data_IF_352481469242
#
_entry.id   IF_352481469242
#
_cell.length_a   1.000
_cell.length_b   1.000
_cell.length_c   1.000
_cell.angle_alpha   90.00
_cell.angle_beta   90.00
_cell.angle_gamma   90.00
#
_symmetry.space_group_name_H-M   'P 1'
#
loop_
_entity.id
_entity.type
_entity.pdbx_description
1 polymer ?
#
# COMPACT_ATOMS: atom_id res chain seq x y z
N UNK A 1 -20.02 -16.48 -18.68
CA UNK A 1 -20.57 -16.19 -17.34
C UNK A 1 -20.88 -17.02 -16.50
N UNK A 2 -20.68 -18.30 -15.99
CA UNK A 2 -21.53 -18.89 -14.67
C UNK A 2 -20.98 -17.71 -13.46
N UNK A 3 -22.60 -17.46 -12.95
CA UNK A 3 -22.78 -16.83 -11.71
C UNK A 3 -21.84 -18.04 -10.93
N UNK A 4 -20.71 -16.94 -10.03
CA UNK A 4 -20.23 -17.06 -8.97
C UNK A 4 -20.98 -17.42 -7.48
N UNK A 5 -20.40 -19.05 -6.86
CA UNK A 5 -21.48 -19.56 -6.29
C UNK A 5 -20.70 -18.83 -4.54
N UNK A 6 -21.23 -18.73 -3.77
CA UNK A 6 -20.48 -17.78 -3.08
C UNK A 6 -19.29 -19.13 -2.08
N UNK A 7 -19.50 -19.97 -2.49
CA UNK A 7 -18.10 -20.46 -2.19
C UNK A 7 -17.19 -20.52 -2.87
N UNK A 8 -17.28 -20.55 -4.25
CA UNK A 8 -16.34 -19.91 -5.12
C UNK A 8 -15.42 -18.74 -5.09
N UNK A 9 -16.68 -17.61 -5.09
CA UNK A 9 -15.79 -16.46 -3.98
C UNK A 9 -14.77 -16.45 -3.01
N UNK A 10 -15.41 -17.32 -2.48
CA UNK A 10 -14.53 -17.03 -0.52
C UNK A 10 -13.44 -18.04 -1.20
N UNK A 11 -13.02 -19.03 -2.05
CA UNK A 11 -12.28 -19.63 -2.07
C UNK A 11 -11.32 -18.44 -3.29
N UNK A 12 -11.83 -17.96 -4.16
CA UNK A 12 -11.29 -17.18 -5.20
C UNK A 12 -10.32 -15.91 -4.25
N UNK A 13 -11.02 -15.31 -2.48
CA UNK A 13 -10.80 -14.71 -2.05
C UNK A 13 -9.52 -14.79 -1.14
N UNK A 14 -10.01 -16.03 -0.58
CA UNK A 14 -8.35 -16.68 0.07
C UNK A 14 -7.09 -17.13 -0.44
N UNK A 15 -7.30 -17.33 -1.83
CA UNK A 15 -6.23 -17.00 -2.62
C UNK A 15 -5.50 -15.92 -2.87
N UNK A 16 -6.50 -14.71 -3.40
CA UNK A 16 -5.95 -13.41 -3.57
C UNK A 16 -5.47 -12.87 -1.24
N UNK A 17 -5.84 -13.16 -0.49
CA UNK A 17 -5.26 -12.89 0.86
C UNK A 17 -4.29 -13.41 1.20
N UNK A 18 -4.01 -15.02 0.28
CA UNK A 18 -2.67 -15.81 0.35
C UNK A 18 -1.48 -15.06 0.22
N UNK A 19 -2.10 -14.90 -1.00
CA UNK A 19 -1.09 -14.05 -2.08
C UNK A 19 -0.99 -12.47 -1.84
N UNK A 20 -1.31 -11.62 -0.93
CA UNK A 20 -1.16 -10.37 -0.49
C UNK A 20 0.09 -10.87 0.61
N UNK A 21 -0.97 -11.66 1.40
CA UNK A 21 0.27 -11.65 2.40
C UNK A 21 2.27 -12.42 2.21
N UNK A 22 2.14 -13.01 1.03
CA UNK A 22 3.06 -13.49 0.74
C UNK A 22 4.20 -12.15 0.01
N UNK A 23 3.26 -11.56 -0.57
CA UNK A 23 4.00 -9.96 -0.91
C UNK A 23 4.10 -9.39 0.11
N UNK A 24 3.86 -9.18 1.33
CA UNK A 24 4.17 -8.24 2.08
C UNK A 24 5.68 -9.11 3.18
N UNK A 25 5.25 -10.57 3.61
CA UNK A 25 6.68 -10.75 3.89
C UNK A 25 8.00 -11.36 3.03
N UNK A 26 7.52 -11.11 1.56
CA UNK A 26 9.00 -11.74 1.01
C UNK A 26 8.69 -10.98 -0.10
N UNK A 27 8.10 -10.11 -0.85
CA UNK A 27 7.74 -9.00 -2.13
C UNK A 27 7.41 -9.92 -3.28
N UNK A 28 7.58 -10.03 -4.20
CA UNK A 28 6.75 -10.50 -5.45
C UNK A 28 7.59 -11.40 -5.44
N UNK A 29 8.41 -11.88 -5.44
CA UNK A 29 9.21 -12.96 -5.43
C UNK A 29 8.85 -14.23 -4.17
N UNK A 30 8.01 -14.17 -3.82
CA UNK A 30 7.59 -14.92 -2.70
C UNK A 30 6.11 -15.41 -2.97
N UNK A 31 5.66 -14.55 -4.18
CA UNK A 31 4.59 -15.10 -5.18
C UNK A 31 4.48 -16.28 -5.95
N UNK A 32 3.93 -16.91 -6.04
CA UNK A 32 3.94 -18.42 -6.64
C UNK A 32 2.48 -19.32 -6.58
N UNK A 33 2.36 -19.80 -7.89
CA UNK A 33 1.12 -20.67 -7.75
C UNK A 33 1.13 -21.73 -6.35
N UNK A 34 2.19 -22.63 -6.48
CA UNK A 34 2.19 -23.42 -5.55
C UNK A 34 1.89 -22.60 -3.98
N UNK A 35 3.14 -21.41 -3.47
CA UNK A 35 3.40 -21.10 -2.66
C UNK A 35 1.65 -20.29 -1.61
N UNK A 36 1.12 -19.83 -3.03
CA UNK A 36 -0.58 -19.63 -2.80
C UNK A 36 -1.59 -20.21 -2.41
N UNK A 37 -1.33 -21.25 -3.01
CA UNK A 37 -2.34 -22.71 -2.69
C UNK A 37 -2.01 -22.93 -1.90
N UNK A 38 -0.60 -23.40 -1.50
CA UNK A 38 0.06 -23.90 -0.06
C UNK A 38 -0.93 -22.80 1.17
N UNK A 39 -0.54 -21.89 1.14
CA UNK A 39 -0.78 -20.46 2.27
C UNK A 39 -2.56 -20.73 2.42
N UNK A 40 -3.12 -20.44 0.92
CA UNK A 40 -4.66 -20.74 1.30
C UNK A 40 -5.23 -21.83 1.83
N UNK A 41 -4.47 -22.88 1.84
CA UNK A 41 -4.71 -24.38 1.97
C UNK A 41 -5.95 -25.33 1.00
N UNK A 42 -5.65 -24.72 -0.15
CA UNK A 42 -6.55 -25.09 -1.57
C UNK A 42 -5.51 -25.71 -2.18
N UNK A 43 -6.02 -27.09 -3.20
CA UNK A 43 -5.29 -27.66 -4.10
C UNK A 43 -4.95 -26.39 -5.21
N UNK A 44 -3.64 -26.94 -5.86
CA UNK A 44 -2.76 -26.21 -6.43
C UNK A 44 -3.58 -25.84 -8.15
N UNK A 45 -4.57 -26.56 -8.31
CA UNK A 45 -5.31 -26.92 -9.39
C UNK A 45 -6.70 -25.39 -9.12
N UNK A 46 -6.81 -24.91 -8.13
CA UNK A 46 -7.86 -23.86 -7.66
C UNK A 46 -7.35 -22.66 -8.58
N UNK A 47 -5.56 -22.25 -7.84
CA UNK A 47 -5.21 -21.04 -9.02
C UNK A 47 -5.44 -20.81 -10.52
N UNK A 48 -5.14 -22.18 -11.07
CA UNK A 48 -5.42 -21.72 -12.43
C UNK A 48 -6.98 -21.99 -12.76
N UNK A 49 -7.96 -22.71 -11.93
CA UNK A 49 -9.24 -22.45 -12.10
C UNK A 49 -9.95 -20.80 -12.13
N UNK A 50 -9.27 -19.68 -10.72
CA UNK A 50 -9.74 -18.76 -10.31
C UNK A 50 -9.25 -17.91 -11.11
N UNK A 51 -7.94 -17.61 -11.45
CA UNK A 51 -6.87 -16.98 -12.22
C UNK A 51 -6.17 -17.50 -13.64
N UNK A 52 -6.40 -16.85 -14.68
CA UNK A 52 -6.56 -17.12 -15.63
C UNK A 52 -4.46 -17.06 -15.87
N UNK A 53 -3.82 -16.18 -14.81
CA UNK A 53 -2.20 -16.53 -15.09
C UNK A 53 -2.38 -16.13 -13.62
N UNK A 54 -0.55 -16.15 -13.44
CA UNK A 54 0.19 -15.73 -11.94
C UNK A 54 0.34 -13.93 -12.30
N UNK A 55 0.21 -13.32 -12.94
CA UNK A 55 -0.24 -11.81 -13.05
C UNK A 55 -1.51 -11.33 -12.76
N UNK A 56 -2.18 -12.19 -12.68
CA UNK A 56 -3.90 -11.84 -12.99
C UNK A 56 -3.89 -12.37 -11.18
N UNK A 57 -3.09 -13.12 -10.93
CA UNK A 57 -3.15 -13.38 -9.28
C UNK A 57 -2.40 -12.09 -8.62
N UNK A 58 -1.34 -12.20 -9.06
CA UNK A 58 -0.90 -10.46 -8.21
C UNK A 58 -1.26 -9.81 -8.59
N UNK A 59 -1.62 -9.01 -9.76
CA UNK A 59 -2.95 -7.91 -9.85
C UNK A 59 -3.72 -7.88 -8.68
N UNK A 60 -4.64 -8.99 -8.41
CA UNK A 60 -5.55 -8.63 -7.57
C UNK A 60 -5.17 -9.48 -6.06
N UNK A 61 -3.96 -9.56 -5.74
CA UNK A 61 -3.25 -9.13 -4.33
C UNK A 61 -2.77 -7.98 -3.84
N UNK A 62 -1.85 -7.27 -5.54
CA UNK A 62 -1.59 -5.87 -5.01
C UNK A 62 -2.60 -5.17 -4.40
N UNK A 63 -3.58 -5.00 -5.64
CA UNK A 63 -5.26 -4.20 -5.31
C UNK A 63 -5.88 -4.53 -4.30
N UNK A 64 -5.91 -6.04 -3.71
CA UNK A 64 -6.47 -6.13 -2.16
C UNK A 64 -5.67 -5.60 -1.20
N UNK A 65 -4.48 -6.10 -1.20
CA UNK A 65 -3.61 -5.48 0.05
C UNK A 65 -3.48 -3.85 -0.03
N UNK A 66 -3.02 -2.91 -1.07
CA UNK A 66 -3.62 -1.27 -1.36
C UNK A 66 -4.96 -1.39 -0.73
N UNK A 67 -5.73 -1.52 -1.10
CA UNK A 67 -7.13 -1.20 -0.84
C UNK A 67 -7.45 -1.65 0.60
N UNK A 68 -6.96 -2.43 1.60
CA UNK A 68 -6.85 -2.46 3.05
C UNK A 68 -5.78 -1.55 3.60
N UNK A 69 -4.73 -0.89 2.89
CA UNK A 69 -3.95 -0.19 3.77
C UNK A 69 -4.37 1.52 3.88
N UNK A 70 -5.40 1.67 2.44
CA UNK A 70 -6.17 2.88 1.91
C UNK A 70 -7.49 2.92 3.04
N UNK A 71 -8.28 1.46 2.81
CA UNK A 71 -9.25 1.71 3.75
C UNK A 71 -9.24 2.02 5.64
N UNK A 72 -7.71 1.63 5.68
CA UNK A 72 -7.37 1.98 7.39
C UNK A 72 -7.17 3.45 7.29
N UNK A 73 -6.25 4.21 6.34
CA UNK A 73 -6.42 5.66 6.43
C UNK A 73 -7.66 6.09 5.97
N UNK A 74 -8.74 5.66 5.61
CA UNK A 74 -9.72 6.56 5.17
C UNK A 74 -10.30 6.30 6.85
N UNK A 75 -10.60 5.13 7.28
CA UNK A 75 -11.29 4.90 8.79
C UNK A 75 -10.62 5.86 9.81
N UNK A 76 -8.88 5.98 9.72
CA UNK A 76 -8.77 7.27 10.95
C UNK A 76 -9.02 8.52 10.31
N UNK A 77 -9.18 9.08 9.15
CA UNK A 77 -9.30 10.11 9.04
C UNK A 77 -10.57 10.50 9.08
N UNK A 78 -11.10 9.78 9.44
CA UNK A 78 -12.76 9.43 9.26
C UNK A 78 -12.97 9.92 10.97
N UNK A 79 -11.91 8.75 11.69
CA UNK A 79 -12.26 9.30 13.51
C UNK A 79 -11.24 10.41 13.43
N UNK A 80 -10.43 11.11 12.70
CA UNK A 80 -10.19 12.09 13.31
C UNK A 80 -10.26 13.37 12.91
N UNK A 81 -11.68 13.33 11.98
CA UNK A 81 -12.71 14.39 11.63
C UNK A 81 -13.77 15.30 12.68
N UNK A 82 -13.71 14.57 13.74
CA UNK A 82 -14.28 15.00 15.12
C UNK A 82 -14.14 16.00 15.61
N UNK A 83 -12.60 16.18 15.53
CA UNK A 83 -11.95 17.03 16.35
C UNK A 83 -10.96 18.40 15.32
N UNK A 84 -10.70 18.91 15.67
CA UNK A 84 -9.46 19.88 14.90
C UNK A 84 -8.04 18.86 15.51
N UNK A 85 -7.47 18.83 14.10
CA UNK A 85 -6.19 18.13 13.88
C UNK A 85 -4.94 18.98 14.40
N UNK A 86 -4.04 18.81 15.06
CA UNK A 86 -2.77 19.34 14.80
C UNK A 86 -1.65 18.83 13.99
N UNK A 87 -0.70 18.93 13.48
CA UNK A 87 0.31 19.27 12.82
C UNK A 87 0.67 17.69 12.80
N UNK A 88 0.94 17.42 13.69
CA UNK A 88 1.48 15.71 14.53
C UNK A 88 0.42 14.87 14.05
N UNK A 89 -0.57 14.84 14.67
CA UNK A 89 -1.79 13.82 13.83
C UNK A 89 -1.79 13.71 12.37
N UNK A 90 -1.68 14.91 12.01
CA UNK A 90 -1.59 14.66 10.04
C UNK A 90 -0.40 14.23 9.52
N UNK A 91 0.51 14.37 10.13
CA UNK A 91 2.01 14.16 10.01
C UNK A 91 2.01 12.57 10.28
N UNK A 92 1.30 11.75 11.27
CA UNK A 92 1.59 10.58 11.53
C UNK A 92 0.63 9.41 10.49
N UNK A 93 -0.85 10.39 10.50
CA UNK A 93 -1.75 9.44 9.14
C UNK A 93 -0.98 9.49 7.54
N UNK A 94 -0.17 10.84 7.42
CA UNK A 94 0.44 10.89 5.77
C UNK A 94 1.71 9.59 6.01
N UNK A 95 2.35 10.07 6.87
CA UNK A 95 3.47 8.94 7.39
C UNK A 95 3.10 7.19 7.18
N UNK A 96 1.74 6.63 8.44
CA UNK A 96 1.38 5.95 7.71
C UNK A 96 0.56 5.46 6.40
N UNK A 97 0.02 6.30 5.66
CA UNK A 97 -0.36 5.85 4.53
C UNK A 97 0.94 6.18 3.31
N UNK A 98 1.67 6.78 3.92
CA UNK A 98 3.21 6.40 2.61
C UNK A 98 4.54 5.11 3.07
N UNK A 99 4.31 5.05 4.08
CA UNK A 99 5.16 4.22 4.54
C UNK A 99 5.12 3.00 5.58
N UNK A 100 3.90 3.14 6.07
CA UNK A 100 3.38 1.80 6.74
C UNK A 100 3.08 2.60 8.43
N UNK A 101 3.16 1.48 9.52
CA UNK A 101 2.59 2.25 10.75
C UNK A 101 3.85 2.44 11.02
N UNK A 102 3.89 2.98 12.15
CA UNK A 102 5.06 3.27 13.11
C UNK A 102 5.96 2.04 13.73
N UNK A 103 4.81 0.85 13.92
CA UNK A 103 5.77 -0.25 14.31
C UNK A 103 6.71 -1.01 12.99
N UNK A 104 6.19 -0.49 11.79
CA UNK A 104 6.95 -1.07 10.43
C UNK A 104 8.50 -0.43 10.75
N UNK A 105 9.10 -1.78 10.57
CA UNK A 105 10.64 -1.65 10.51
C UNK A 105 11.17 -1.37 8.77
N UNK A 106 12.47 -1.13 8.88
CA UNK A 106 13.16 -0.83 7.44
C UNK A 106 12.45 -1.25 6.65
N UNK A 107 12.62 -2.68 6.97
CA UNK A 107 12.34 -3.91 5.87
C UNK A 107 11.06 -3.76 5.48
N UNK A 108 10.24 -3.48 5.88
CA UNK A 108 8.69 -3.60 5.44
C UNK A 108 8.98 -2.25 4.76
N UNK A 109 9.36 -0.98 5.08
CA UNK A 109 9.69 0.09 3.96
C UNK A 109 10.22 -0.69 2.95
N UNK A 110 11.15 -1.03 2.60
CA UNK A 110 11.84 -1.34 1.49
C UNK A 110 11.41 -2.34 0.69
N UNK A 111 10.42 -3.41 1.35
CA UNK A 111 9.21 -4.09 0.28
C UNK A 111 8.23 -3.16 -0.40
N UNK A 112 7.80 -2.34 0.74
CA UNK A 112 6.71 -1.03 -0.27
C UNK A 112 7.14 -0.56 -1.42
N UNK A 113 8.62 -0.04 -1.30
CA UNK A 113 8.97 0.64 -2.11
C UNK A 113 9.19 -0.21 -3.54
N UNK A 114 9.82 -1.43 -3.18
CA UNK A 114 10.00 -2.49 -4.14
C UNK A 114 9.11 -2.92 -4.91
N UNK A 115 7.95 -2.52 -4.40
CA UNK A 115 6.44 -2.91 -5.22
C UNK A 115 6.17 -1.67 -6.26
N UNK A 116 6.56 -0.41 -5.87
CA UNK A 116 6.42 0.69 -6.75
C UNK A 116 7.74 0.44 -7.80
N UNK A 117 8.63 -0.24 -7.75
CA UNK A 117 9.58 -0.29 -8.66
C UNK A 117 9.63 -1.04 -9.57
N UNK A 118 9.19 -2.25 -8.77
CA UNK A 118 8.77 -4.09 -9.52
C UNK A 118 7.54 -3.47 -10.53
N UNK A 119 6.56 -2.47 -10.04
CA UNK A 119 5.28 -2.40 -10.70
C UNK A 119 5.54 -1.70 -12.52
N UNK A 120 6.81 -0.56 -11.87
CA UNK A 120 7.11 -0.23 -13.68
C UNK A 120 8.01 -0.84 -14.02
N UNK A 121 8.42 -2.18 -13.95
CA UNK A 121 8.61 -3.39 -14.87
C UNK A 121 7.68 -4.32 -15.34
N UNK A 122 6.33 -4.08 -14.76
CA UNK A 122 4.87 -5.36 -14.92
C UNK A 122 4.12 -4.16 -16.00
N UNK A 123 3.95 -4.14 -17.18
CA UNK A 123 3.13 -2.61 -17.93
C UNK A 123 1.69 -3.14 -17.37
N UNK A 124 1.16 -4.75 -16.77
CA UNK A 124 0.10 -5.02 -16.41
C UNK A 124 -0.62 -4.18 -15.08
N UNK A 125 0.12 -4.24 -14.36
CA UNK A 125 -0.21 -3.61 -12.91
C UNK A 125 -0.63 -2.28 -12.91
N UNK A 126 0.23 -0.96 -14.39
CA UNK A 126 0.07 0.05 -14.40
C UNK A 126 -1.31 0.56 -14.05
N UNK A 127 -2.77 -0.38 -15.06
CA UNK A 127 -4.05 0.26 -14.69
C UNK A 127 -4.24 0.17 -13.03
N UNK A 128 -4.21 -0.26 -12.36
CA UNK A 128 -4.25 -0.97 -10.95
C UNK A 128 -3.52 0.06 -9.88
N UNK A 129 -2.22 0.68 -10.44
CA UNK A 129 -1.23 1.20 -9.69
C UNK A 129 -1.54 2.45 -9.59
N UNK A 130 -2.59 3.21 -10.92
CA UNK A 130 -2.82 4.78 -11.29
C UNK A 130 -4.24 4.78 -10.39
N UNK A 131 -5.13 3.80 -10.44
CA UNK A 131 -6.38 3.98 -9.47
C UNK A 131 -6.22 4.63 -8.21
N UNK A 132 -5.12 3.61 -7.29
CA UNK A 132 -4.87 3.12 -6.23
C UNK A 132 -3.72 4.28 -5.83
N UNK A 133 -3.04 4.83 -6.81
CA UNK A 133 -2.39 6.74 -6.94
C UNK A 133 -3.56 7.47 -6.31
N UNK A 134 -4.84 7.70 -7.23
CA UNK A 134 -5.56 8.21 -7.18
C UNK A 134 -6.60 8.54 -5.55
N UNK A 135 -6.69 7.28 -5.09
CA UNK A 135 -7.26 7.28 -3.84
C UNK A 135 -6.36 7.45 -3.18
N UNK A 136 -5.27 7.40 -2.97
CA UNK A 136 -3.77 7.77 -1.96
C UNK A 136 -3.88 9.43 -2.35
N UNK A 137 -3.80 10.10 -3.01
CA UNK A 137 -3.50 11.19 -3.16
C UNK A 137 -4.96 12.06 -2.91
N UNK A 138 -6.17 11.46 -2.18
CA UNK A 138 -7.43 11.97 -1.85
C UNK A 138 -7.32 11.90 -0.61
N UNK A 139 -7.06 10.27 -0.10
CA UNK A 139 -6.42 10.38 1.33
C UNK A 139 -5.43 11.38 1.61
N UNK A 140 -4.30 11.90 1.36
CA UNK A 140 -3.24 12.93 1.61
C UNK A 140 -4.28 14.17 1.59
N UNK A 141 -4.18 14.39 0.60
CA UNK A 141 -5.14 16.01 0.43
C UNK A 141 -6.48 15.84 1.81
N UNK A 142 -6.33 15.11 1.78
CA UNK A 142 -7.93 14.56 2.94
C UNK A 142 -7.24 15.28 4.56
N UNK A 143 -5.94 14.34 4.82
CA UNK A 143 -5.41 14.68 6.46
C UNK A 143 -4.73 16.01 6.24
N UNK A 144 -4.16 16.20 5.04
CA UNK A 144 -3.49 17.84 5.18
C UNK A 144 -4.53 18.88 5.23
N UNK A 145 -5.52 18.56 5.07
CA UNK A 145 -7.00 20.01 5.03
C UNK A 145 -7.76 19.80 6.01
N UNK A 146 -7.63 18.88 7.15
CA UNK A 146 -8.45 18.52 8.00
C UNK A 146 -7.67 19.08 9.04
N UNK A 147 -6.22 19.53 9.22
CA UNK A 147 -4.94 19.83 10.29
C UNK A 147 -5.25 21.54 9.50
N UNK A 148 -5.54 22.06 8.30
CA UNK A 148 -5.85 23.38 8.17
C UNK A 148 -4.35 23.67 7.22
N UNK A 149 -4.05 22.90 6.40
CA UNK A 149 -2.85 22.87 5.65
C UNK A 149 -3.37 21.99 3.89
N UNK A 150 -4.81 23.08 3.13
CA UNK A 150 -4.91 22.50 1.97
C UNK A 150 -3.98 22.53 1.15
N UNK A 151 -3.81 21.77 0.11
CA UNK A 151 -2.40 21.64 -0.90
C UNK A 151 -3.24 21.64 -1.80
N UNK A 152 -2.92 21.89 -3.21
CA UNK A 152 -2.72 21.87 -4.80
C UNK A 152 -2.45 20.05 -5.30
N UNK A 153 -2.68 19.68 -6.42
CA UNK A 153 -2.31 18.81 -6.77
C UNK A 153 -0.67 18.34 -6.56
N UNK A 154 0.00 19.59 -7.33
CA UNK A 154 0.99 19.47 -7.89
C UNK A 154 2.11 20.17 -6.24
N UNK A 155 1.17 20.61 -5.22
CA UNK A 155 1.87 20.66 -4.22
C UNK A 155 2.22 19.55 -3.48
N UNK A 156 0.86 18.61 -3.38
CA UNK A 156 1.02 17.57 -2.50
C UNK A 156 2.59 16.40 -3.64
N UNK A 157 2.35 16.69 -4.98
CA UNK A 157 3.13 15.95 -6.10
C UNK A 157 4.48 15.81 -5.01
N UNK A 158 4.91 17.67 -4.75
CA UNK A 158 6.50 17.62 -4.88
C UNK A 158 6.65 17.40 -3.10
N UNK A 159 5.37 17.09 -2.32
CA UNK A 159 5.59 17.10 -0.83
C UNK A 159 5.89 15.33 -1.03
N UNK A 160 5.34 14.37 -1.62
CA UNK A 160 5.63 12.92 -1.45
C UNK A 160 6.77 12.95 -1.82
N UNK A 161 7.12 14.01 -2.94
CA UNK A 161 8.51 13.17 -3.85
C UNK A 161 9.54 13.46 -2.90
N UNK A 162 9.58 14.86 -2.02
CA UNK A 162 10.43 15.18 -1.00
C UNK A 162 10.30 14.28 0.31
N UNK A 163 9.22 13.40 0.77
CA UNK A 163 9.24 12.25 1.46
C UNK A 163 9.50 10.93 1.09
N UNK A 164 9.37 10.52 0.48
CA UNK A 164 10.30 9.45 -0.66
C UNK A 164 11.59 9.96 -1.04
N UNK A 165 11.98 10.71 -1.06
CA UNK A 165 13.44 10.74 -1.33
C UNK A 165 14.18 10.99 -0.01
N UNK A 166 13.72 11.32 0.96
CA UNK A 166 14.11 11.22 2.25
C UNK A 166 14.22 9.64 2.90
N UNK A 167 12.60 9.00 2.81
CA UNK A 167 12.45 7.65 2.81
C UNK A 167 13.57 6.98 2.51
N UNK A 168 13.87 7.29 1.34
CA UNK A 168 14.65 5.83 0.63
C UNK A 168 15.96 6.23 0.77
N UNK A 169 16.57 7.32 1.60
CA UNK A 169 18.06 8.27 1.68
C UNK A 169 18.25 7.24 2.82
N UNK A 170 17.19 7.34 4.22
CA UNK A 170 17.17 6.75 5.16
C UNK A 170 17.68 5.65 5.28
N UNK A 171 16.96 4.68 4.43
CA UNK A 171 17.23 2.90 4.37
C UNK A 171 18.70 2.39 3.96
N UNK A 172 19.50 2.97 3.50
CA UNK A 172 20.94 2.80 3.07
C UNK A 172 21.81 3.44 4.16
N UNK A 173 21.20 4.07 5.54
CA UNK A 173 22.49 4.71 6.49
C UNK A 173 22.57 3.18 7.65
N UNK A 174 23.45 3.46 8.82
CA UNK A 174 24.04 2.39 9.37
C UNK A 174 22.97 2.37 10.22
N UNK A 175 22.23 2.90 11.04
CA UNK A 175 21.00 3.29 11.78
C UNK A 175 19.62 3.49 10.72
N UNK A 176 19.04 2.44 9.88
CA UNK A 176 18.02 3.36 9.41
C UNK A 176 16.59 3.88 10.08
N UNK A 177 16.42 4.89 9.80
CA UNK A 177 14.93 5.69 10.36
C UNK A 177 14.55 6.13 9.15
N UNK A 178 13.65 5.67 8.48
CA UNK A 178 12.91 6.46 7.52
C UNK A 178 11.91 6.69 7.88
N UNK A 179 11.06 7.09 9.05
CA UNK A 179 10.08 7.50 9.55
C UNK A 179 10.57 8.72 10.59
N UNK A 180 11.71 8.59 10.68
CA UNK A 180 11.68 10.26 11.65
C UNK A 180 12.64 11.09 10.24
N UNK A 181 13.08 10.23 9.34
CA UNK A 181 12.94 10.92 7.63
C UNK A 181 12.02 11.66 7.10
N UNK A 182 10.94 10.73 7.18
CA UNK A 182 9.88 11.24 5.98
C UNK A 182 9.20 12.64 6.93
N UNK A 183 9.18 11.94 8.38
CA UNK A 183 8.80 13.01 9.41
C UNK A 183 8.79 14.26 9.64
N UNK A 184 10.69 14.51 9.17
CA UNK A 184 11.25 15.61 9.20
C UNK A 184 10.45 16.57 8.09
N UNK A 185 10.45 16.12 6.88
CA UNK A 185 10.15 16.91 6.00
C UNK A 185 8.83 16.86 5.99
N UNK A 186 7.84 16.04 6.26
CA UNK A 186 6.50 16.93 6.34
C UNK A 186 6.37 18.05 7.29
N UNK A 187 6.86 17.65 9.06
CA UNK A 187 6.95 19.33 9.46
C UNK A 187 7.33 20.71 9.14
N UNK A 188 8.67 20.58 8.14
CA UNK A 188 9.17 21.49 6.97
C UNK A 188 8.12 22.41 6.42
N UNK A 189 7.25 21.44 6.10
CA UNK A 189 6.10 21.92 4.65
C UNK A 189 4.68 22.30 5.50
N UNK A 190 4.46 21.91 6.61
CA UNK A 190 3.51 22.39 7.32
C UNK A 190 3.82 23.72 8.27
#
# INVERSE_FOLDING_TARGET
MTASTPKGERRRHALIEAAAGLLDEGGFDAVGHRAVAERAGLPLAATTYYFRSLDELVAAAVEHHARAELGRGWARLAELAVQPQDDESAVELVLDALIGPATAGAEQVVLRYERFVVAARRPWLGPVMRELRTELDALLMGALSQAGHPVEADELERLVAVVDGAVVNALIEAAPDPRAAGRRMLLRSL
#
